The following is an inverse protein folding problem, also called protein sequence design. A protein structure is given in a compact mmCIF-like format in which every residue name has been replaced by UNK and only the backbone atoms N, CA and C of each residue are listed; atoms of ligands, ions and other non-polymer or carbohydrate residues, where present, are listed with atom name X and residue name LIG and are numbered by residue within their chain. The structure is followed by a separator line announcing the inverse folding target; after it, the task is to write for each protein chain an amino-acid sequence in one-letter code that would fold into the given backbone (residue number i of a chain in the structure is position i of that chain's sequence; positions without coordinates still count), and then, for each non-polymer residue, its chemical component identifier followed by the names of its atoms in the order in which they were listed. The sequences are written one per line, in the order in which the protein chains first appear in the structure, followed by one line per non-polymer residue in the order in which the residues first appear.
data_IF_081107947504
#
_entry.id   IF_081107947504
#
_cell.length_a   1.000
_cell.length_b   1.000
_cell.length_c   1.000
_cell.angle_alpha   90.00
_cell.angle_beta   90.00
_cell.angle_gamma   90.00
#
_symmetry.space_group_name_H-M   'P 1'
#
loop_
_entity.id
_entity.type
_entity.pdbx_description
1 polymer ?
#
# COMPACT_ATOMS: atom_id res chain seq x y z
N UNK A 1 -9.80 14.92 33.28
CA UNK A 1 -8.25 14.99 32.61
C UNK A 1 -7.40 15.12 33.90
N UNK A 2 -6.38 13.19 33.85
CA UNK A 2 -5.74 13.11 34.55
C UNK A 2 -4.37 13.02 34.26
N UNK A 3 -3.38 12.96 34.72
CA UNK A 3 -2.41 12.92 34.36
C UNK A 3 -1.65 11.07 34.17
N UNK A 4 -1.44 10.86 32.70
CA UNK A 4 -1.09 9.80 32.13
C UNK A 4 0.36 9.76 31.62
N UNK A 5 1.07 8.14 31.66
CA UNK A 5 1.97 8.47 31.20
C UNK A 5 1.79 7.44 29.59
N UNK A 6 2.44 8.33 28.51
CA UNK A 6 1.61 8.23 27.47
C UNK A 6 2.69 7.62 26.55
N UNK A 7 2.45 6.64 25.86
CA UNK A 7 3.61 5.44 25.34
C UNK A 7 3.47 5.85 24.03
N UNK A 8 4.34 6.46 22.84
CA UNK A 8 4.21 6.54 21.93
C UNK A 8 4.18 4.64 20.95
N UNK A 9 3.49 4.37 19.88
CA UNK A 9 3.34 3.45 19.75
C UNK A 9 3.89 2.53 18.47
N UNK A 10 4.74 3.56 18.04
CA UNK A 10 5.64 3.22 17.12
C UNK A 10 7.34 3.17 17.38
N UNK A 11 7.74 4.05 18.23
CA UNK A 11 9.38 4.09 19.16
C UNK A 11 9.33 3.51 20.40
N UNK A 12 7.94 3.55 21.52
CA UNK A 12 8.02 3.03 22.81
C UNK A 12 8.54 4.36 23.30
N UNK A 13 8.51 5.54 23.26
CA UNK A 13 9.09 6.42 24.08
C UNK A 13 7.74 6.93 24.73
N UNK A 14 8.15 7.11 26.29
CA UNK A 14 6.79 7.77 27.06
C UNK A 14 6.94 8.73 27.68
N UNK A 15 6.04 9.62 27.69
CA UNK A 15 5.80 11.01 28.15
C UNK A 15 4.17 11.26 29.11
N UNK A 16 4.93 12.13 30.21
CA UNK A 16 3.83 12.30 30.93
C UNK A 16 2.74 13.61 30.25
N UNK A 17 1.44 12.96 30.14
CA UNK A 17 0.33 13.71 29.44
C UNK A 17 -0.75 14.17 30.18
N UNK A 18 -1.39 15.12 30.07
CA UNK A 18 -2.94 15.38 30.77
C UNK A 18 -4.00 14.64 29.00
N UNK A 19 -4.42 13.48 29.99
CA UNK A 19 -5.77 13.18 29.12
C UNK A 19 -7.20 12.32 29.69
N UNK A 20 -8.14 12.15 29.41
CA UNK A 20 -9.15 11.18 29.37
C UNK A 20 -8.38 9.89 30.31
N UNK A 21 -8.28 9.29 29.41
CA UNK A 21 -7.53 7.91 29.70
C UNK A 21 -6.45 7.80 28.88
N UNK A 22 -5.17 6.53 29.79
CA UNK A 22 -4.70 6.02 28.89
C UNK A 22 -4.40 5.86 27.34
N UNK A 23 -5.74 5.15 26.87
CA UNK A 23 -5.24 5.40 25.45
C UNK A 23 -5.46 6.31 24.61
N UNK A 24 -6.28 7.15 25.48
CA UNK A 24 -5.59 9.00 24.64
C UNK A 24 -4.31 9.23 24.74
N UNK A 25 -3.92 8.97 26.11
CA UNK A 25 -2.45 9.50 26.31
C UNK A 25 -1.46 8.98 25.45
N UNK A 26 -1.67 7.52 25.10
CA UNK A 26 -0.82 6.77 24.01
C UNK A 26 -0.57 7.42 22.58
N UNK A 27 -2.24 7.83 21.91
CA UNK A 27 -2.62 8.44 21.11
C UNK A 27 -2.36 10.13 20.69
N UNK A 28 -1.98 10.72 21.69
CA UNK A 28 -1.26 11.89 21.96
C UNK A 28 0.00 11.88 21.94
N UNK A 29 0.48 11.00 22.51
CA UNK A 29 2.11 10.80 22.92
C UNK A 29 2.37 10.39 21.31
N UNK A 30 1.66 9.54 20.68
CA UNK A 30 2.12 8.76 18.83
C UNK A 30 2.12 9.92 17.95
N UNK A 31 1.44 10.43 18.35
CA UNK A 31 0.95 12.26 17.54
C UNK A 31 1.72 12.99 17.38
N UNK A 32 2.43 13.22 18.99
CA UNK A 32 3.46 14.37 18.93
C UNK A 32 4.86 14.30 19.24
N UNK A 33 4.65 12.36 18.98
CA UNK A 33 6.61 12.19 18.90
C UNK A 33 7.40 12.45 18.00
N UNK A 34 8.22 13.07 17.93
CA UNK A 34 9.34 13.13 16.89
C UNK A 34 10.35 12.06 16.37
N UNK A 35 9.97 11.04 16.66
CA UNK A 35 10.48 10.08 16.28
C UNK A 35 9.84 9.63 14.37
N UNK A 36 8.89 10.59 14.31
CA UNK A 36 8.45 10.09 12.76
C UNK A 36 7.61 9.35 12.57
N UNK A 37 7.56 8.39 13.48
CA UNK A 37 6.48 6.85 13.11
C UNK A 37 5.04 7.71 13.10
N UNK A 38 4.55 8.50 13.94
CA UNK A 38 3.41 8.55 12.69
C UNK A 38 2.78 9.03 11.38
N UNK A 39 3.72 10.08 11.32
CA UNK A 39 3.85 10.81 10.08
C UNK A 39 4.22 9.45 9.07
N UNK A 40 5.23 8.67 9.11
CA UNK A 40 5.63 7.27 8.24
C UNK A 40 3.86 6.41 8.21
N UNK A 41 3.72 5.99 8.75
CA UNK A 41 2.45 5.18 9.36
C UNK A 41 1.61 5.94 8.36
N UNK A 42 1.25 7.26 8.23
CA UNK A 42 0.12 8.21 7.48
C UNK A 42 1.13 8.06 5.72
N UNK A 43 2.00 7.77 5.83
CA UNK A 43 2.47 8.01 4.44
C UNK A 43 2.43 6.71 3.78
N UNK A 44 2.86 5.69 4.68
CA UNK A 44 2.16 4.54 4.30
C UNK A 44 0.46 3.86 3.19
N UNK A 45 -0.04 4.51 4.45
CA UNK A 45 -1.49 4.47 4.46
C UNK A 45 -2.33 5.09 3.10
N UNK A 46 -1.26 6.52 2.80
CA UNK A 46 -1.89 6.81 1.44
C UNK A 46 -0.75 6.27 0.41
N UNK A 47 -0.09 5.94 0.55
CA UNK A 47 0.41 5.20 -0.55
C UNK A 47 -0.02 3.78 -0.92
N UNK A 48 -0.73 3.24 -0.07
CA UNK A 48 -1.89 1.93 -0.26
C UNK A 48 -3.11 2.54 -1.23
N UNK A 49 -3.54 3.43 -0.54
CA UNK A 49 -4.89 4.42 -1.27
C UNK A 49 -4.59 4.64 -2.84
N UNK A 50 -3.47 5.70 -2.80
CA UNK A 50 -2.76 5.26 -4.08
C UNK A 50 -2.50 4.71 -4.86
N UNK A 51 -2.26 3.50 -4.70
CA UNK A 51 -1.58 2.16 -5.30
C UNK A 51 -3.03 1.50 -5.50
N UNK A 52 -4.06 1.27 -4.44
CA UNK A 52 -5.43 1.03 -4.94
C UNK A 52 -6.08 1.54 -6.17
N UNK A 53 -6.07 2.85 -5.94
CA UNK A 53 -6.61 3.75 -7.06
C UNK A 53 -5.94 3.88 -8.49
N UNK A 54 -4.75 3.28 -8.86
CA UNK A 54 -3.92 3.09 -9.71
C UNK A 54 -4.10 2.25 -10.39
N UNK A 55 -4.48 0.70 -9.11
CA UNK A 55 -4.89 -0.83 -9.57
C UNK A 55 -6.63 -0.53 -9.97
N UNK A 56 -7.27 -0.14 -9.52
CA UNK A 56 -7.99 0.26 -10.44
C UNK A 56 -8.90 0.76 -11.35
N UNK A 57 -7.98 1.81 -11.64
CA UNK A 57 -7.83 2.23 -13.08
C UNK A 57 -7.00 1.09 -13.97
N UNK A 58 -6.21 0.29 -13.86
CA UNK A 58 -5.34 -0.40 -14.78
C UNK A 58 -5.97 -1.47 -14.78
N UNK A 59 -6.69 -2.07 -13.92
CA UNK A 59 -7.78 -3.78 -13.64
C UNK A 59 -9.19 -3.40 -13.42
N UNK A 60 -9.65 -2.46 -13.31
CA UNK A 60 -10.98 -2.19 -12.85
C UNK A 60 -12.19 -2.00 -14.27
N UNK A 61 -13.32 -1.64 -14.30
CA UNK A 61 -14.39 -1.48 -15.52
C UNK A 61 -13.65 -0.70 -16.60
N UNK A 62 -13.45 0.80 -15.76
CA UNK A 62 -12.76 1.30 -16.48
C UNK A 62 -11.72 1.64 -17.58
N UNK A 63 -11.16 0.08 -17.20
CA UNK A 63 -9.67 0.32 -17.75
C UNK A 63 -9.54 -0.15 -19.66
N UNK A 64 -10.88 -0.20 -19.90
CA UNK A 64 -11.87 -0.48 -21.27
C UNK A 64 -10.68 0.69 -21.82
N UNK A 65 -11.02 1.86 -21.20
CA UNK A 65 -10.80 3.10 -22.01
C UNK A 65 -8.89 3.15 -22.11
N UNK A 66 -8.35 2.31 -21.99
CA UNK A 66 -6.71 2.25 -21.55
C UNK A 66 -6.55 1.04 -22.73
N UNK A 67 -7.52 0.22 -23.52
CA UNK A 67 -7.98 -0.96 -24.24
C UNK A 67 -7.58 -1.74 -23.57
N UNK A 68 -7.60 -2.55 -21.99
CA UNK A 68 -7.61 -3.43 -21.62
C UNK A 68 -8.90 -4.17 -20.96
N UNK A 69 -9.04 -5.54 -20.73
CA UNK A 69 -9.75 -6.27 -20.24
C UNK A 69 -9.87 -6.12 -18.91
N UNK A 70 -11.04 -5.42 -18.10
CA UNK A 70 -11.17 -6.02 -16.95
C UNK A 70 -10.64 -7.18 -16.26
N UNK A 71 -10.28 -6.66 -15.31
CA UNK A 71 -9.97 -8.40 -14.01
C UNK A 71 -11.04 -8.33 -13.28
N UNK A 72 -11.73 -10.01 -13.02
CA UNK A 72 -12.36 -10.24 -11.89
C UNK A 72 -12.22 -9.38 -10.58
N UNK A 73 -13.15 -9.51 -10.00
CA UNK A 73 -12.52 -9.02 -8.40
C UNK A 73 -11.83 -9.82 -7.74
N UNK A 74 -12.15 -11.26 -7.83
CA UNK A 74 -11.32 -11.69 -7.03
C UNK A 74 -9.33 -11.86 -7.50
N UNK A 75 -9.44 -11.18 -8.37
CA UNK A 75 -7.98 -11.53 -8.66
C UNK A 75 -7.57 -9.75 -9.01
N UNK A 76 -8.60 -8.86 -8.30
CA UNK A 76 -7.82 -7.27 -8.32
C UNK A 76 -7.61 -7.75 -6.86
N UNK A 77 -8.42 -8.47 -5.96
CA UNK A 77 -8.55 -8.41 -4.13
C UNK A 77 -7.01 -9.07 -3.83
N UNK A 78 -6.49 -9.95 -4.78
CA UNK A 78 -5.19 -10.90 -4.46
C UNK A 78 -4.47 -9.38 -5.02
N UNK A 79 -4.37 -8.92 -5.85
CA UNK A 79 -3.33 -8.13 -6.57
C UNK A 79 -3.19 -6.53 -5.74
N UNK A 80 -4.17 -6.24 -4.87
CA UNK A 80 -4.39 -5.30 -3.92
C UNK A 80 -3.99 -5.90 -2.76
N UNK A 81 -4.13 -6.83 -2.05
CA UNK A 81 -2.98 -7.69 -1.30
C UNK A 81 -2.09 -7.77 -1.73
N UNK A 82 -1.33 -8.38 -2.50
CA UNK A 82 0.09 -8.29 -3.05
C UNK A 82 0.55 -6.54 -3.41
N UNK A 83 -0.23 -5.83 -3.75
CA UNK A 83 0.57 -4.48 -4.03
C UNK A 83 0.10 -3.35 -2.50
N UNK A 84 -0.27 -3.97 -1.48
CA UNK A 84 -0.18 -3.84 0.00
C UNK A 84 1.16 -4.43 0.55
N UNK A 85 1.97 -5.69 0.14
CA UNK A 85 2.88 -6.02 0.42
C UNK A 85 3.87 -5.39 -0.04
N UNK A 86 4.01 -4.58 -1.21
CA UNK A 86 4.80 -4.19 -1.82
C UNK A 86 5.25 -2.53 -1.22
N UNK A 87 3.77 -2.28 -0.96
CA UNK A 87 3.88 -0.37 -0.40
C UNK A 87 4.80 -0.67 1.11
N UNK A 88 4.34 -1.96 2.12
CA UNK A 88 5.10 -2.36 3.18
C UNK A 88 6.44 -2.67 2.94
N UNK A 89 7.04 -2.89 2.35
CA UNK A 89 8.20 -3.09 1.80
C UNK A 89 9.04 -4.92 2.35
N UNK A 90 7.75 -5.53 1.97
CA UNK A 90 7.54 -6.73 2.01
C UNK A 90 8.29 -7.52 1.06
N UNK A 91 7.85 -6.96 0.19
CA UNK A 91 7.71 -7.30 -1.39
C UNK A 91 8.40 -6.13 -2.38
N UNK A 92 9.83 -6.69 -2.83
CA UNK A 92 10.32 -5.59 -3.85
C UNK A 92 9.82 -5.28 -4.99
N UNK A 93 9.07 -6.23 -5.29
CA UNK A 93 8.71 -6.17 -6.97
C UNK A 93 7.72 -6.97 -7.32
N UNK A 94 6.59 -7.16 -7.81
CA UNK A 94 6.20 -8.23 -8.52
C UNK A 94 5.45 -8.66 -10.14
N UNK A 95 5.38 -9.30 -10.46
CA UNK A 95 4.82 -8.71 -12.07
C UNK A 95 3.63 -10.85 -12.14
N UNK A 96 2.52 -9.99 -12.35
CA UNK A 96 1.44 -10.85 -12.36
C UNK A 96 0.75 -11.12 -14.21
N UNK A 97 0.56 -12.24 -14.38
CA UNK A 97 0.54 -12.32 -16.11
C UNK A 97 -0.67 -12.50 -16.30
N UNK A 98 -1.95 -11.73 -17.19
CA UNK A 98 -3.20 -12.17 -17.10
C UNK A 98 -3.97 -12.08 -18.42
N UNK A 99 -4.67 -12.11 -19.22
CA UNK A 99 -5.23 -12.16 -20.32
C UNK A 99 -4.34 -11.31 -20.92
N UNK A 100 -3.49 -12.01 -21.41
CA UNK A 100 -2.36 -11.43 -22.83
C UNK A 100 -1.43 -10.26 -22.44
N UNK A 101 -1.96 -9.99 -20.89
CA UNK A 101 -1.27 -8.65 -20.50
C UNK A 101 -0.26 -9.21 -18.79
N UNK A 102 0.22 -8.33 -18.77
CA UNK A 102 1.73 -8.21 -17.84
C UNK A 102 1.13 -6.70 -16.89
N UNK A 103 1.08 -7.24 -15.52
CA UNK A 103 0.80 -5.87 -14.85
C UNK A 103 2.03 -6.41 -13.56
N UNK A 104 2.98 -4.88 -13.77
CA UNK A 104 3.94 -4.62 -12.73
C UNK A 104 3.76 -4.10 -11.68
N UNK A 105 4.10 -4.19 -10.16
CA UNK A 105 3.95 -3.44 -9.42
C UNK A 105 5.13 -3.06 -8.67
N UNK A 106 6.10 -2.03 -9.03
CA UNK A 106 7.48 -1.55 -8.16
C UNK A 106 7.39 -0.92 -6.95
N UNK A 107 8.02 -1.54 -5.44
CA UNK A 107 8.15 -0.68 -4.64
C UNK A 107 9.25 0.43 -4.78
N UNK A 108 9.80 1.07 -3.71
CA UNK A 108 10.42 1.62 -3.82
C UNK A 108 10.38 2.78 -3.14
N UNK A 109 11.12 4.01 -3.10
CA UNK A 109 11.20 5.50 -2.59
C UNK A 109 9.50 5.77 -3.17
N UNK A 110 9.05 5.38 -4.49
CA UNK A 110 8.14 6.20 -5.35
C UNK A 110 7.73 4.64 -5.81
N UNK A 111 6.66 4.39 -5.31
CA UNK A 111 5.46 2.97 -5.62
C UNK A 111 4.88 3.11 -7.13
N UNK A 112 5.44 2.27 -8.04
CA UNK A 112 4.88 2.01 -9.53
C UNK A 112 4.03 1.04 -9.91
N UNK A 113 2.81 1.00 -10.40
CA UNK A 113 1.69 0.20 -11.22
C UNK A 113 1.82 0.72 -12.69
N UNK A 114 2.02 -1.22 -13.05
CA UNK A 114 2.10 -0.65 -14.75
C UNK A 114 1.39 -1.50 -15.23
N UNK A 115 0.50 -1.37 -16.41
CA UNK A 115 -0.50 -2.55 -16.81
C UNK A 115 0.19 -2.95 -18.44
N UNK A 116 0.83 -3.42 -19.42
CA UNK A 116 0.96 -3.21 -20.46
C UNK A 116 0.92 -4.99 -21.62
N UNK A 117 0.11 -5.07 -22.14
CA UNK A 117 0.13 -6.20 -23.28
C UNK A 117 1.49 -6.51 -23.79
N UNK A 118 1.66 -7.64 -23.63
CA UNK A 118 2.40 -9.00 -23.69
C UNK A 118 2.68 -9.46 -25.01
N UNK A 119 3.14 -9.21 -25.86
CA UNK A 119 3.07 -9.61 -27.31
C UNK A 119 4.92 -10.52 -26.85
N UNK A 120 4.58 -11.95 -26.64
CA UNK A 120 5.95 -13.11 -26.95
C UNK A 120 5.95 -13.40 -28.61
N UNK A 121 7.11 -13.21 -29.21
CA UNK A 121 7.64 -13.58 -30.08
C UNK A 121 8.66 -14.59 -29.54
N UNK A 122 7.63 -16.02 -30.05
CA UNK A 122 8.55 -17.03 -29.39
C UNK A 122 8.28 -18.51 -30.23
N UNK A 123 8.72 -19.03 -30.95
CA UNK A 123 8.44 -20.39 -30.66
C UNK A 123 8.99 -21.70 -30.35
N UNK A 124 8.28 -22.55 -29.91
CA UNK A 124 9.02 -23.49 -29.23
C UNK A 124 9.24 -24.51 -30.12
N UNK A 125 11.05 -24.58 -30.35
CA UNK A 125 10.95 -26.01 -31.29
C UNK A 125 11.26 -27.15 -30.08
N UNK A 126 10.32 -27.92 -30.20
CA UNK A 126 10.72 -29.68 -29.62
C UNK A 126 12.21 -29.90 -30.45
#
# INVERSE_FOLDING_TARGET
MDNYMGRCEYCGKEMGIMAESQEEANHIVSKECFCGGAKQAEEIERKKQELRTQLDQLTGPDCEELNFIPLPEELRDILNQIGEAVVDGKIRQITMKTYGTQIVIRGGENIKATRSYKYEQGGEVQ
#
